data_IF_027686148901
#
_entry.id   IF_027686148901
#
_cell.length_a   1.000
_cell.length_b   1.000
_cell.length_c   1.000
_cell.angle_alpha   90.00
_cell.angle_beta   90.00
_cell.angle_gamma   90.00
#
_symmetry.space_group_name_H-M   'P 1'
#
loop_
_entity.id
_entity.type
_entity.pdbx_description
1 polymer ?
#
# COMPACT_ATOMS: atom_id res chain seq x y z
N UNK A 1 -14.75 -2.21 3.14
CA UNK A 1 -16.06 -2.85 3.11
C UNK A 1 -17.25 -1.85 4.07
N UNK A 2 -17.31 -0.05 4.56
CA UNK A 2 -17.67 0.08 5.46
C UNK A 2 -19.13 -0.23 6.23
N UNK A 3 -18.92 -1.24 7.08
CA UNK A 3 -20.46 -2.28 7.39
C UNK A 3 -21.35 -0.91 7.73
N UNK A 4 -22.16 -1.31 7.06
CA UNK A 4 -24.11 -0.43 7.72
C UNK A 4 -24.21 -0.76 8.67
N UNK A 5 -24.57 0.85 9.31
CA UNK A 5 -24.40 0.84 11.09
C UNK A 5 -25.42 0.03 11.48
N UNK A 6 -26.04 -1.21 11.50
CA UNK A 6 -27.27 -2.54 11.45
C UNK A 6 -26.09 -3.38 11.63
N UNK A 7 -24.89 -3.76 11.03
CA UNK A 7 -24.58 -4.47 10.80
C UNK A 7 -22.96 -4.74 12.13
N UNK A 8 -22.76 -3.50 12.45
CA UNK A 8 -21.43 -3.43 13.28
C UNK A 8 -21.53 -4.01 14.57
N UNK A 9 -22.80 -4.21 15.33
CA UNK A 9 -22.95 -5.44 16.77
C UNK A 9 -22.51 -6.51 16.20
N UNK A 10 -22.92 -6.97 15.06
CA UNK A 10 -22.67 -8.26 14.80
C UNK A 10 -21.38 -8.56 14.56
N UNK A 11 -20.14 -8.15 13.85
CA UNK A 11 -19.23 -8.17 13.52
C UNK A 11 -18.80 -7.98 14.92
N UNK A 12 -18.71 -7.24 16.06
CA UNK A 12 -18.35 -6.78 17.37
C UNK A 12 -18.23 -8.07 17.79
N UNK A 13 -19.87 -8.73 18.01
CA UNK A 13 -19.86 -10.04 18.95
C UNK A 13 -19.53 -10.97 18.13
N UNK A 14 -19.43 -10.91 17.10
CA UNK A 14 -18.23 -12.63 15.82
C UNK A 14 -16.93 -12.21 16.61
N UNK A 15 -16.30 -10.96 16.59
CA UNK A 15 -14.96 -10.82 16.98
C UNK A 15 -14.58 -11.27 18.08
N UNK A 16 -15.46 -10.72 19.31
CA UNK A 16 -15.31 -11.63 20.69
C UNK A 16 -15.78 -12.81 20.75
N UNK A 17 -17.00 -13.80 20.06
CA UNK A 17 -17.05 -15.04 20.20
C UNK A 17 -15.39 -15.38 19.84
N UNK A 18 -15.29 -15.46 18.45
CA UNK A 18 -14.04 -16.06 17.98
C UNK A 18 -12.59 -15.89 18.41
N UNK A 19 -12.40 -14.55 19.36
CA UNK A 19 -12.06 -14.09 20.87
C UNK A 19 -11.70 -15.10 21.62
N UNK A 20 -13.01 -15.50 22.16
CA UNK A 20 -13.09 -16.12 23.35
C UNK A 20 -13.08 -17.60 23.00
N UNK A 21 -13.35 -18.14 21.67
CA UNK A 21 -13.01 -19.28 20.96
C UNK A 21 -11.26 -19.85 21.14
N UNK A 22 -10.44 -18.78 20.58
CA UNK A 22 -9.09 -18.88 20.32
C UNK A 22 -8.44 -19.24 21.72
N UNK A 23 -9.10 -18.15 22.63
CA UNK A 23 -8.31 -18.10 24.53
C UNK A 23 -9.54 -19.72 25.01
N UNK A 24 -10.23 -20.19 24.49
CA UNK A 24 -10.75 -21.91 25.31
C UNK A 24 -9.77 -22.70 24.82
N UNK A 25 -9.37 -22.65 23.38
CA UNK A 25 -8.67 -23.58 22.63
C UNK A 25 -7.27 -24.04 23.39
N UNK A 26 -7.39 -25.49 23.44
CA UNK A 26 -6.29 -26.04 24.14
C UNK A 26 -4.81 -25.68 23.24
N UNK A 27 -4.52 -24.63 23.13
CA UNK A 27 -3.12 -24.48 22.35
C UNK A 27 -1.67 -24.70 23.07
N UNK A 28 -0.66 -25.21 22.57
CA UNK A 28 0.70 -25.55 23.75
C UNK A 28 0.90 -24.02 23.47
N UNK A 29 0.68 -23.18 24.40
CA UNK A 29 1.05 -21.67 24.27
C UNK A 29 0.75 -21.50 26.02
N UNK A 30 1.79 -20.38 26.65
CA UNK A 30 1.85 -20.12 28.04
C UNK A 30 0.64 -19.34 28.20
N UNK A 31 0.02 -19.03 28.95
CA UNK A 31 -0.70 -18.36 29.68
C UNK A 31 -1.11 -16.49 28.85
N UNK A 32 -0.02 -16.33 28.80
CA UNK A 32 0.18 -14.48 27.90
C UNK A 32 0.15 -15.04 26.69
N UNK A 33 0.64 -15.85 26.22
CA UNK A 33 0.30 -16.45 24.37
C UNK A 33 -0.57 -16.63 24.07
N UNK A 34 -1.33 -17.58 24.95
CA UNK A 34 -2.97 -17.70 24.78
C UNK A 34 -4.31 -15.96 24.57
N UNK A 35 -3.61 -15.38 26.07
CA UNK A 35 -4.59 -13.99 25.95
C UNK A 35 -4.08 -13.30 24.37
N UNK A 36 -2.82 -13.18 23.88
CA UNK A 36 -2.27 -12.44 22.95
C UNK A 36 -3.14 -13.03 21.48
N UNK A 37 -2.84 -14.24 21.43
CA UNK A 37 -3.81 -15.47 20.07
C UNK A 37 -5.10 -14.87 19.84
N UNK A 38 -5.70 -14.72 21.61
CA UNK A 38 -6.95 -14.24 21.61
C UNK A 38 -7.17 -12.25 20.74
N UNK A 39 -6.50 -11.62 21.13
CA UNK A 39 -6.26 -10.03 20.46
C UNK A 39 -5.98 -10.37 19.55
N UNK A 40 -5.43 -11.44 19.20
CA UNK A 40 -4.95 -11.39 17.59
C UNK A 40 -5.75 -11.51 16.59
N UNK A 41 -6.68 -12.45 16.63
CA UNK A 41 -7.80 -12.93 16.40
C UNK A 41 -8.93 -11.88 16.89
N UNK A 42 -9.56 -11.10 17.78
CA UNK A 42 -10.00 -10.70 17.53
C UNK A 42 -9.34 -9.05 16.98
N UNK A 43 -8.63 -8.72 17.13
CA UNK A 43 -7.80 -7.82 16.04
C UNK A 43 -7.98 -7.97 14.54
N UNK A 44 -7.71 -8.75 14.47
CA UNK A 44 -8.37 -9.25 12.76
C UNK A 44 -8.73 -9.76 12.35
N UNK A 45 -10.28 -10.00 12.87
CA UNK A 45 -11.65 -9.82 12.88
C UNK A 45 -12.02 -8.92 12.57
N UNK A 46 -11.88 -7.44 13.61
CA UNK A 46 -12.00 -6.27 13.50
C UNK A 46 -11.15 -5.43 12.31
N UNK A 47 -10.60 -5.87 11.77
CA UNK A 47 -9.57 -5.41 10.68
C UNK A 47 -10.59 -6.18 9.53
N UNK A 48 -10.82 -7.53 9.03
CA UNK A 48 -11.19 -7.74 7.79
C UNK A 48 -12.59 -7.27 7.60
N UNK A 49 -13.53 -7.61 9.01
CA UNK A 49 -14.99 -6.58 8.75
C UNK A 49 -14.84 -4.98 9.15
N UNK A 50 -13.73 -4.76 9.27
CA UNK A 50 -14.19 -3.04 9.54
C UNK A 50 -14.88 -2.64 9.88
N UNK A 51 -15.85 -3.61 11.45
CA UNK A 51 -16.43 -2.93 11.91
C UNK A 51 -16.56 -1.92 12.68
N UNK A 52 -15.25 -1.70 12.85
CA UNK A 52 -15.11 -0.02 13.37
C UNK A 52 -14.00 0.60 12.24
N UNK A 53 -13.18 1.84 12.36
CA UNK A 53 -12.77 2.54 11.38
C UNK A 53 -11.23 1.74 12.03
N UNK A 54 -10.54 1.07 10.60
CA UNK A 54 -9.20 0.73 10.88
C UNK A 54 -8.09 1.24 12.32
N UNK A 55 -7.85 2.52 12.17
CA UNK A 55 -7.46 3.35 13.00
C UNK A 55 -7.93 3.32 14.57
N UNK A 56 -9.06 3.21 14.65
CA UNK A 56 -10.06 2.91 16.23
C UNK A 56 -9.31 1.44 16.57
N UNK A 57 -9.74 0.83 15.66
CA UNK A 57 -9.36 -1.13 15.60
C UNK A 57 -7.70 -0.80 16.23
N UNK A 58 -6.90 -0.39 15.76
CA UNK A 58 -5.43 -0.06 16.04
C UNK A 58 -5.25 0.55 17.36
N UNK A 59 -5.85 1.59 17.88
CA UNK A 59 -6.04 1.99 18.85
C UNK A 59 -6.65 1.39 20.23
N UNK A 60 -7.33 0.20 19.92
CA UNK A 60 -7.77 -0.84 20.89
C UNK A 60 -6.33 -2.19 21.18
N UNK A 61 -6.12 -2.32 20.03
CA UNK A 61 -4.31 -3.19 20.22
C UNK A 61 -3.91 -2.39 21.71
N UNK A 62 -3.26 -1.64 22.03
CA UNK A 62 -2.59 -1.50 22.99
C UNK A 62 -3.56 -1.10 24.46
N UNK A 63 -4.64 -0.78 24.03
CA UNK A 63 -5.49 -1.35 25.44
C UNK A 63 -5.83 -2.11 25.88
N UNK A 64 -5.97 -3.51 24.63
CA UNK A 64 -6.13 -5.09 25.16
C UNK A 64 -4.93 -5.78 25.50
N UNK A 65 -3.73 -5.42 25.12
CA UNK A 65 -2.44 -5.78 25.83
C UNK A 65 -1.97 -5.45 27.06
N UNK A 66 -2.51 -3.90 27.27
CA UNK A 66 -2.42 -3.59 28.95
C UNK A 66 -3.30 -4.09 29.82
N UNK A 67 -4.96 -4.25 29.51
CA UNK A 67 -5.62 -4.69 30.50
C UNK A 67 -5.85 -6.22 30.53
N UNK A 68 -5.60 -7.26 29.40
CA UNK A 68 -5.33 -8.33 29.16
C UNK A 68 -4.28 -8.94 28.98
N UNK A 69 -3.48 -8.52 27.85
CA UNK A 69 -2.29 -9.33 27.74
C UNK A 69 -1.16 -8.80 28.65
N UNK A 70 -0.78 -8.35 29.72
CA UNK A 70 0.19 -8.19 30.92
C UNK A 70 1.20 -7.30 30.21
N UNK A 71 1.27 -6.25 29.05
CA UNK A 71 2.03 -5.84 29.00
C UNK A 71 2.23 -4.64 29.79
N UNK A 72 3.13 -3.71 29.62
CA UNK A 72 3.63 -2.42 30.25
C UNK A 72 2.90 -1.39 29.66
N UNK A 73 2.71 -0.20 29.84
CA UNK A 73 2.78 1.23 29.27
C UNK A 73 3.34 1.40 27.97
N UNK A 74 4.85 1.53 28.35
CA UNK A 74 5.59 1.71 27.52
C UNK A 74 5.65 0.51 26.56
N UNK A 75 5.58 -0.92 26.75
CA UNK A 75 5.61 -1.41 25.66
C UNK A 75 4.78 -1.22 24.56
N UNK A 76 3.47 -1.52 25.31
CA UNK A 76 2.24 -1.11 24.36
C UNK A 76 2.71 -0.03 23.64
N UNK A 77 2.70 1.14 24.00
CA UNK A 77 3.11 2.57 23.27
C UNK A 77 3.98 2.76 22.39
N UNK A 78 5.57 2.53 22.98
CA UNK A 78 6.22 3.16 22.05
C UNK A 78 6.34 2.31 20.78
N UNK A 79 5.44 1.29 20.31
CA UNK A 79 5.37 1.13 18.88
C UNK A 79 4.88 2.25 17.58
N UNK A 80 3.90 3.09 18.40
CA UNK A 80 3.44 4.32 17.27
C UNK A 80 4.15 5.65 17.40
N UNK A 81 5.49 5.25 17.79
CA UNK A 81 6.55 6.13 17.54
C UNK A 81 7.91 5.70 16.98
N UNK A 82 7.41 4.55 16.56
CA UNK A 82 8.81 4.14 15.48
C UNK A 82 9.12 5.06 14.55
N UNK A 83 10.52 5.19 14.27
CA UNK A 83 11.56 5.33 12.98
C UNK A 83 10.79 5.66 11.35
N UNK A 84 10.04 4.37 11.49
CA UNK A 84 8.99 4.27 10.01
C UNK A 84 7.91 5.53 10.24
N UNK A 85 6.76 5.19 11.44
CA UNK A 85 5.60 6.77 11.14
C UNK A 85 6.38 7.53 11.44
N UNK A 86 7.93 8.58 11.76
CA UNK A 86 8.26 9.62 11.37
C UNK A 86 8.19 9.90 9.63
N UNK A 87 9.27 8.71 9.07
CA UNK A 87 9.59 8.83 7.60
C UNK A 87 7.87 8.63 7.06
N UNK A 88 7.01 8.08 7.14
CA UNK A 88 5.92 8.48 6.95
C UNK A 88 5.32 9.65 7.03
N UNK A 89 5.55 10.11 8.32
CA UNK A 89 4.79 11.57 8.43
C UNK A 89 5.62 12.51 7.53
N UNK A 90 7.03 12.79 7.61
CA UNK A 90 7.31 13.40 6.80
C UNK A 90 7.15 13.50 5.14
N UNK A 91 7.23 12.31 4.98
CA UNK A 91 6.48 12.10 3.42
C UNK A 91 5.26 12.50 3.00
N UNK A 92 4.39 12.17 4.00
CA UNK A 92 2.85 12.75 4.10
C UNK A 92 3.06 14.08 4.01
N UNK A 93 3.93 15.15 4.82
CA UNK A 93 4.07 16.36 4.52
C UNK A 93 4.30 17.23 3.34
N UNK A 94 5.60 16.00 2.86
CA UNK A 94 6.13 16.58 1.61
C UNK A 94 4.56 16.48 0.11
N UNK A 95 4.32 14.96 0.34
CA UNK A 95 2.70 15.28 -0.23
C UNK A 95 1.74 16.16 -0.49
N UNK A 96 1.39 16.40 0.87
CA UNK A 96 0.43 17.45 1.37
C UNK A 96 1.41 19.02 0.34
N UNK A 97 2.61 19.55 0.16
CA UNK A 97 2.94 20.51 0.01
C UNK A 97 2.74 20.18 -1.19
N UNK A 98 3.00 19.29 -2.29
CA UNK A 98 2.82 18.93 -3.68
C UNK A 98 1.60 19.22 -3.98
N UNK A 99 0.59 19.23 -3.06
CA UNK A 99 -0.88 18.94 -2.96
C UNK A 99 -1.41 20.72 -3.41
N UNK A 100 -0.70 21.10 -1.62
CA UNK A 100 -1.90 22.63 -1.70
C UNK A 100 -0.75 23.48 -2.68
N UNK A 101 -0.02 23.69 -3.40
CA UNK A 101 0.67 24.10 -4.26
C UNK A 101 -0.01 23.95 -5.69
N UNK A 102 -0.21 22.51 -5.88
CA UNK A 102 -0.89 22.25 -7.09
C UNK A 102 0.01 21.50 -8.47
N UNK A 103 1.08 21.21 -7.38
CA UNK A 103 2.73 21.09 -8.55
C UNK A 103 2.07 19.46 -8.70
N UNK A 104 1.98 18.60 -8.15
CA UNK A 104 0.87 17.31 -8.75
C UNK A 104 0.30 17.26 -9.96
N UNK A 105 -0.85 18.57 -10.43
CA UNK A 105 -1.15 18.74 -11.28
C UNK A 105 -0.76 19.44 -12.63
N UNK A 106 0.16 19.58 -12.55
CA UNK A 106 1.41 20.67 -13.05
C UNK A 106 2.48 19.46 -13.81
N UNK A 107 2.80 18.66 -13.05
CA UNK A 107 3.74 17.76 -13.54
C UNK A 107 2.83 16.78 -14.15
N UNK A 108 1.84 16.54 -13.90
CA UNK A 108 0.73 15.42 -15.02
C UNK A 108 0.72 16.32 -15.92
N UNK A 109 0.04 17.43 -16.27
CA UNK A 109 -0.17 17.99 -17.62
C UNK A 109 0.84 18.17 -18.34
N UNK A 110 1.89 18.50 -17.70
CA UNK A 110 3.04 18.80 -18.38
C UNK A 110 4.10 17.61 -19.30
N UNK A 111 3.79 16.33 -18.77
CA UNK A 111 4.35 14.88 -18.62
C UNK A 111 3.42 14.58 -19.84
N UNK A 112 1.78 14.42 -19.66
CA UNK A 112 0.80 13.58 -20.67
C UNK A 112 1.19 14.55 -22.09
N UNK A 113 1.63 16.06 -22.18
CA UNK A 113 1.99 16.53 -23.36
C UNK A 113 3.12 16.24 -24.22
N UNK A 114 3.76 14.99 -23.48
CA UNK A 114 5.43 14.70 -24.26
C UNK A 114 4.59 13.08 -25.40
N UNK A 115 3.36 12.76 -24.71
CA UNK A 115 3.27 11.13 -25.29
C UNK A 115 2.40 11.41 -26.01
N UNK A 116 2.80 10.76 -27.67
CA UNK A 116 1.91 10.26 -28.56
C UNK A 116 0.32 10.23 -28.51
N UNK A 117 -0.09 10.63 -29.95
CA UNK A 117 -1.81 10.93 -30.50
C UNK A 117 -2.55 9.19 -30.48
N UNK A 118 -1.46 8.30 -30.51
CA UNK A 118 -2.22 6.59 -30.49
C UNK A 118 -2.58 6.53 -28.88
N UNK A 119 -3.78 5.78 -29.06
CA UNK A 119 -4.02 5.21 -28.07
C UNK A 119 -3.55 4.44 -26.94
N UNK A 120 -2.55 3.87 -27.65
CA UNK A 120 -1.56 2.78 -26.79
C UNK A 120 -0.63 3.64 -26.30
N UNK A 121 -0.25 5.00 -27.23
CA UNK A 121 1.11 5.42 -26.55
C UNK A 121 0.43 6.53 -24.95
N UNK A 122 -0.72 7.14 -25.57
CA UNK A 122 -1.11 7.36 -24.56
C UNK A 122 -1.45 6.94 -23.61
N UNK A 123 -1.87 5.84 -23.63
CA UNK A 123 -2.21 4.41 -22.23
C UNK A 123 -0.80 4.47 -21.42
N UNK A 124 0.23 4.58 -21.71
CA UNK A 124 1.08 4.00 -21.45
C UNK A 124 1.59 5.46 -20.81
N UNK A 125 2.09 6.53 -21.44
CA UNK A 125 1.56 7.84 -20.69
C UNK A 125 1.23 8.23 -19.86
N UNK A 126 0.00 7.49 -19.32
CA UNK A 126 -1.01 8.11 -18.27
C UNK A 126 -0.89 6.99 -16.99
N UNK A 127 -0.35 5.80 -17.70
CA UNK A 127 0.16 4.85 -16.77
C UNK A 127 1.74 5.10 -16.09
N UNK A 128 2.55 5.63 -17.24
CA UNK A 128 3.98 5.97 -16.23
C UNK A 128 3.92 7.41 -15.22
N UNK A 129 2.79 8.30 -15.99
CA UNK A 129 2.79 9.25 -14.65
C UNK A 129 2.17 9.37 -13.73
N UNK A 130 0.95 8.31 -13.93
CA UNK A 130 -0.26 8.21 -12.44
C UNK A 130 1.31 6.70 -11.44
N UNK A 131 1.54 5.89 -11.98
CA UNK A 131 2.51 5.26 -11.08
C UNK A 131 3.75 6.23 -10.48
N UNK A 132 4.28 7.20 -11.44
CA UNK A 132 4.82 7.64 -10.80
C UNK A 132 4.57 9.28 -9.53
N UNK A 133 3.81 9.44 -9.85
CA UNK A 133 3.16 10.15 -8.71
C UNK A 133 2.30 9.42 -7.62
N UNK A 134 2.52 8.26 -7.84
CA UNK A 134 1.64 6.73 -6.69
C UNK A 134 3.13 6.97 -5.71
N UNK A 135 3.94 7.06 -6.56
CA UNK A 135 5.58 6.84 -5.42
C UNK A 135 5.47 7.82 -4.52
N UNK A 136 4.78 8.89 -4.60
CA UNK A 136 4.83 10.13 -3.55
C UNK A 136 3.89 10.16 -2.93
N UNK A 137 2.68 10.70 -3.40
CA UNK A 137 1.46 11.07 -2.92
C UNK A 137 0.69 9.66 -1.95
N UNK A 138 -0.29 9.32 -2.96
CA UNK A 138 -1.02 7.96 -2.79
C UNK A 138 -1.81 7.51 -3.86
N UNK A 139 -1.81 6.59 -3.97
CA UNK A 139 -2.23 5.49 -5.02
C UNK A 139 -4.06 6.39 -5.18
N UNK A 140 -4.64 6.62 -4.04
CA UNK A 140 -6.00 7.29 -4.39
C UNK A 140 -5.98 8.51 -4.76
N UNK A 141 -4.64 9.48 -4.24
CA UNK A 141 -4.17 11.10 -4.80
C UNK A 141 -4.06 10.88 -6.16
N UNK A 142 -3.27 10.04 -6.59
CA UNK A 142 -2.88 10.14 -8.10
C UNK A 142 -3.95 9.43 -8.68
N UNK A 143 -5.04 8.84 -8.16
CA UNK A 143 -5.88 8.45 -9.35
C UNK A 143 -6.96 9.86 -9.54
N UNK A 144 -7.46 10.33 -8.31
CA UNK A 144 -7.93 11.38 -7.81
C UNK A 144 -7.46 12.60 -9.05
N UNK A 145 -6.65 12.68 -9.32
CA UNK A 145 -5.87 13.76 -9.91
C UNK A 145 -5.86 12.97 -11.70
N UNK A 146 -5.71 12.32 -11.89
CA UNK A 146 -5.41 11.57 -13.72
C UNK A 146 -6.40 11.65 -13.80
N UNK A 147 -7.53 10.69 -12.97
CA UNK A 147 -9.10 10.08 -13.48
C UNK A 147 -9.92 11.38 -14.19
N UNK A 148 -9.63 12.15 -14.09
CA UNK A 148 -10.68 13.63 -14.04
C UNK A 148 -9.57 14.19 -15.63
N UNK A 149 -8.34 13.98 -15.88
CA UNK A 149 -7.17 14.25 -17.10
C UNK A 149 -8.67 13.33 -18.01
N UNK A 150 -8.31 12.29 -17.62
CA UNK A 150 -8.43 11.21 -18.91
C UNK A 150 -9.86 11.17 -19.21
N UNK A 151 -10.88 11.35 -18.03
CA UNK A 151 -12.04 11.48 -19.09
C UNK A 151 -12.03 12.94 -19.82
N UNK A 152 -11.54 13.98 -19.26
CA UNK A 152 -11.81 15.02 -20.29
C UNK A 152 -10.94 15.08 -21.58
N UNK A 153 -9.46 14.15 -21.94
CA UNK A 153 -9.32 13.57 -22.75
C UNK A 153 -10.24 12.63 -24.27
N UNK A 154 -10.94 12.18 -22.90
CA UNK A 154 -12.05 11.09 -23.76
C UNK A 154 -13.17 12.08 -24.21
N UNK A 155 -13.52 12.97 -23.73
CA UNK A 155 -14.89 13.65 -24.22
C UNK A 155 -14.43 14.55 -25.17
N UNK A 156 -12.94 14.68 -25.70
CA UNK A 156 -13.19 15.72 -26.68
C UNK A 156 -12.43 15.02 -27.95
N UNK A 157 -12.50 13.85 -27.75
CA UNK A 157 -12.21 12.77 -28.80
C UNK A 157 -13.40 11.83 -29.26
N UNK A 158 -14.58 12.99 -29.58
CA UNK A 158 -15.88 12.66 -29.82
C UNK A 158 -16.38 10.69 -29.59
N UNK A 159 -15.99 10.38 -28.68
CA UNK A 159 -16.32 9.06 -27.59
C UNK A 159 -17.60 9.57 -27.69
N UNK A 160 -18.41 9.27 -28.36
CA UNK A 160 -20.15 8.80 -27.41
C UNK A 160 -20.51 7.28 -27.98
N UNK A 161 -20.38 7.34 -25.80
CA UNK A 161 -20.91 6.19 -25.18
C UNK A 161 -20.61 5.90 -23.90
N UNK A 162 -20.85 5.82 -22.73
CA UNK A 162 -20.97 4.98 -21.64
C UNK A 162 -20.60 3.94 -22.06
N UNK A 163 -19.35 3.36 -21.67
CA UNK A 163 -18.68 1.90 -22.43
C UNK A 163 -18.19 1.51 -23.23
N UNK A 164 -17.63 2.30 -24.17
CA UNK A 164 -15.83 2.36 -25.07
C UNK A 164 -15.31 1.50 -24.81
N UNK A 165 -14.72 0.84 -25.17
CA UNK A 165 -13.34 -0.27 -24.79
C UNK A 165 -12.18 0.98 -24.60
N UNK A 166 -11.72 2.23 -25.44
CA UNK A 166 -11.28 2.94 -25.38
C UNK A 166 -11.03 3.67 -23.65
N UNK A 167 -12.51 4.18 -23.49
CA UNK A 167 -12.75 4.52 -22.10
C UNK A 167 -12.31 3.78 -20.85
N UNK A 168 -12.89 2.58 -20.99
CA UNK A 168 -12.72 1.23 -19.91
C UNK A 168 -10.88 1.12 -20.11
N UNK A 169 -10.36 0.80 -21.01
CA UNK A 169 -8.51 0.76 -21.43
C UNK A 169 -8.02 2.19 -20.46
N UNK A 170 -8.35 2.99 -20.59
CA UNK A 170 -7.94 4.71 -19.79
C UNK A 170 -8.48 4.75 -18.53
N UNK A 171 -9.41 4.65 -17.93
CA UNK A 171 -9.65 4.40 -16.48
C UNK A 171 -9.00 3.15 -15.69
N UNK A 172 -9.38 1.73 -16.44
CA UNK A 172 -8.58 1.03 -15.72
C UNK A 172 -7.00 1.49 -15.42
N UNK A 173 -6.40 1.67 -16.53
CA UNK A 173 -4.64 2.01 -16.68
C UNK A 173 -4.27 2.81 -15.58
N UNK A 174 -5.14 3.98 -15.28
CA UNK A 174 -5.02 4.69 -14.04
C UNK A 174 -5.22 4.13 -12.93
N UNK A 175 -6.54 3.55 -13.08
CA UNK A 175 -6.61 3.00 -11.48
C UNK A 175 -5.00 2.00 -10.79
N UNK A 176 -4.82 1.09 -12.24
CA UNK A 176 -4.18 -0.19 -11.92
C UNK A 176 -2.71 0.64 -11.81
N UNK A 177 -2.31 1.48 -12.73
CA UNK A 177 -0.97 1.71 -12.55
C UNK A 177 -0.84 2.63 -10.78
N UNK A 178 -1.72 3.38 -10.90
CA UNK A 178 -1.97 4.11 -9.34
C UNK A 178 -1.44 2.69 -8.14
N UNK A 179 -2.20 1.51 -8.30
CA UNK A 179 -1.78 0.71 -7.63
C UNK A 179 -0.16 0.03 -7.32
N UNK A 180 0.11 -0.11 -8.64
CA UNK A 180 1.47 -0.59 -9.35
C UNK A 180 2.61 0.16 -9.13
N UNK A 181 2.20 2.03 -9.18
CA UNK A 181 3.14 2.71 -9.05
C UNK A 181 3.48 2.71 -7.37
N UNK A 182 2.55 2.82 -6.23
CA UNK A 182 2.50 2.40 -5.08
C UNK A 182 3.67 1.60 -4.10
N UNK A 183 3.80 0.37 -4.53
CA UNK A 183 4.83 -0.38 -4.44
C UNK A 183 6.11 0.14 -4.58
N UNK A 184 6.50 0.83 -5.16
CA UNK A 184 7.84 1.30 -5.60
C UNK A 184 8.86 1.80 -4.74
N UNK A 185 8.21 2.50 -3.91
CA UNK A 185 8.52 3.35 -2.54
C UNK A 185 8.10 2.92 -1.64
N UNK A 186 8.96 3.14 -0.43
CA UNK A 186 8.33 2.90 1.16
C UNK A 186 7.16 3.87 1.00
N UNK A 187 7.15 4.71 1.22
CA UNK A 187 6.33 5.71 1.01
C UNK A 187 4.58 6.41 0.09
N UNK A 188 5.10 5.35 -0.81
CA UNK A 188 4.05 5.16 -2.17
C UNK A 188 2.41 4.59 -1.59
N UNK A 189 2.47 3.73 -0.45
CA UNK A 189 1.77 3.17 -0.20
C UNK A 189 2.01 2.27 1.84
N UNK A 190 0.52 2.65 2.53
CA UNK A 190 0.99 2.14 3.60
C UNK A 190 1.19 0.35 4.03
N UNK A 191 1.03 -0.62 2.96
CA UNK A 191 1.43 -1.67 3.38
C UNK A 191 3.11 -1.82 3.40
N UNK A 192 4.14 -1.18 2.35
CA UNK A 192 4.80 -1.04 2.35
C UNK A 192 5.40 -0.35 3.77
N UNK A 193 5.25 0.56 4.33
CA UNK A 193 5.76 1.19 5.40
C UNK A 193 5.55 -0.30 6.40
N UNK A 194 4.43 -0.30 7.16
CA UNK A 194 4.18 -2.24 8.15
C UNK A 194 5.22 -2.61 7.80
N UNK A 195 5.39 -3.28 6.59
CA UNK A 195 6.27 -4.25 6.58
C UNK A 195 7.88 -3.54 6.76
N UNK A 196 8.20 -2.58 6.25
CA UNK A 196 9.89 -1.97 6.96
C UNK A 196 9.47 -1.85 8.34
N UNK A 197 8.40 -1.13 9.49
CA UNK A 197 8.50 -1.25 10.71
C UNK A 197 8.05 -2.54 11.54
N UNK A 198 7.52 -3.64 10.86
CA UNK A 198 7.79 -4.72 11.36
C UNK A 198 8.91 -5.20 10.85
N UNK A 199 9.56 -5.15 10.09
CA UNK A 199 10.96 -5.83 10.00
C UNK A 199 12.23 -4.90 11.39
N UNK A 200 12.19 -3.41 11.28
CA UNK A 200 12.72 -2.53 12.35
C UNK A 200 12.43 -3.02 13.74
N UNK A 201 11.09 -3.61 14.23
CA UNK A 201 10.80 -4.23 15.42
C UNK A 201 11.52 -5.62 15.79
N UNK A 202 12.61 -6.24 15.07
CA UNK A 202 12.74 -7.48 14.81
C UNK A 202 14.29 -6.86 15.13
N UNK A 203 14.78 -5.96 14.36
CA UNK A 203 16.21 -5.29 14.68
C UNK A 203 16.94 -5.04 13.25
N UNK A 204 15.96 -6.00 11.95
CA UNK A 204 15.96 -5.73 10.69
C UNK A 204 15.94 -4.48 10.06
N UNK A 205 16.63 -3.38 9.75
CA UNK A 205 16.12 -1.56 9.31
C UNK A 205 16.13 -2.17 7.74
N UNK A 206 15.29 -1.18 7.12
CA UNK A 206 15.33 -1.58 5.64
C UNK A 206 15.43 0.19 5.40
N UNK A 207 16.20 0.52 4.59
CA UNK A 207 16.59 1.77 3.81
C UNK A 207 15.68 1.98 2.96
N UNK A 208 15.14 3.33 2.48
CA UNK A 208 14.36 3.71 1.54
C UNK A 208 15.40 2.83 0.20
N UNK A 209 16.50 2.96 -0.10
CA UNK A 209 17.35 2.59 -1.23
C UNK A 209 17.10 0.94 -1.06
N UNK A 210 17.61 0.41 -0.04
CA UNK A 210 16.91 -0.97 -0.52
C UNK A 210 15.57 -1.38 -0.62
N UNK A 211 14.82 -1.08 0.04
CA UNK A 211 13.10 -1.15 -0.34
C UNK A 211 12.93 -1.31 -1.92
N UNK A 212 13.71 0.34 -2.57
CA UNK A 212 13.73 0.50 -3.89
C UNK A 212 14.80 -0.35 -4.64
N UNK A 213 15.66 -0.95 -4.26
CA UNK A 213 16.12 -2.58 -4.82
C UNK A 213 14.97 -3.41 -4.84
N UNK A 214 14.45 -3.65 -3.93
CA UNK A 214 13.32 -5.00 -4.19
C UNK A 214 12.43 -4.63 -4.71
N UNK A 215 11.55 -3.45 -4.75
CA UNK A 215 10.62 -3.27 -5.27
C UNK A 215 10.65 -2.23 -6.56
N UNK A 216 11.16 -1.41 -6.84
CA UNK A 216 11.18 -0.70 -7.83
C UNK A 216 11.74 -1.71 -9.55
N UNK A 217 12.43 -2.56 -9.37
CA UNK A 217 12.39 -3.59 -10.26
C UNK A 217 10.92 -4.18 -11.17
N UNK A 218 10.36 -4.44 -10.26
CA UNK A 218 9.49 -5.10 -9.95
C UNK A 218 8.23 -4.10 -10.69
N UNK A 219 8.36 -3.14 -10.50
CA UNK A 219 7.49 -1.80 -10.93
C UNK A 219 7.63 -1.22 -12.06
N UNK A 220 9.17 -1.53 -12.53
CA UNK A 220 9.62 -1.39 -14.26
C UNK A 220 9.06 -2.18 -15.12
N UNK A 221 8.69 -3.17 -14.77
CA UNK A 221 8.94 -4.65 -15.58
C UNK A 221 7.29 -4.82 -15.59
N UNK A 222 6.60 -4.66 -14.17
CA UNK A 222 5.19 -4.98 -14.49
C UNK A 222 4.23 -4.19 -15.28
N UNK A 223 4.68 -2.84 -14.83
CA UNK A 223 3.62 -1.42 -15.60
C UNK A 223 3.79 -1.91 -17.15
N UNK A 224 4.74 -1.83 -17.73
CA UNK A 224 4.75 -2.21 -19.89
C UNK A 224 3.75 -3.64 -19.69
N UNK A 225 3.99 -5.08 -18.51
CA UNK A 225 3.20 -6.04 -18.75
C UNK A 225 1.68 -5.81 -18.22
N UNK A 226 1.31 -4.87 -17.24
CA UNK A 226 0.20 -4.70 -17.32
C UNK A 226 -0.48 -3.40 -18.38
N UNK A 227 -0.05 -2.81 -19.05
CA UNK A 227 -0.13 -2.22 -20.36
C UNK A 227 -0.46 -2.83 -21.62
N UNK A 228 0.77 -3.85 -21.79
CA UNK A 228 0.47 -4.77 -22.75
C UNK A 228 -1.24 -5.48 -22.24
N UNK A 229 -1.32 -5.97 -21.46
CA UNK A 229 -2.66 -6.93 -20.90
C UNK A 229 -3.64 -5.95 -21.14
N UNK A 230 -3.78 -4.91 -20.80
CA UNK A 230 -4.81 -3.49 -20.85
C UNK A 230 -5.24 -3.58 -22.15
N UNK A 231 -4.16 -3.82 -23.29
CA UNK A 231 -4.77 -3.36 -24.83
C UNK A 231 -4.85 -4.43 -25.55
N UNK A 232 -4.70 -5.79 -24.99
CA UNK A 232 -5.16 -7.14 -25.25
C UNK A 232 -6.92 -7.35 -24.75
N UNK A 233 -6.97 -7.12 -23.33
CA UNK A 233 -8.15 -7.44 -22.98
C UNK A 233 -9.45 -6.05 -23.79
N UNK A 234 -8.98 -4.89 -23.54
CA UNK A 234 -9.63 -3.67 -24.18
C UNK A 234 -8.73 -3.12 -25.44
N UNK A 235 -9.29 -3.29 -26.46
CA UNK A 235 -8.93 -2.48 -27.89
C UNK A 235 -9.24 -1.69 -27.97
N UNK A 236 -8.53 -0.61 -27.83
CA UNK A 236 -8.85 0.94 -28.10
C UNK A 236 -10.02 1.30 -29.80
N UNK A 237 -10.35 2.07 -29.58
CA UNK A 237 -11.77 2.01 -31.07
C UNK A 237 -11.64 2.78 -31.82
N UNK A 238 -10.52 4.01 -31.11
CA UNK A 238 -10.22 5.56 -31.78
C UNK A 238 -8.63 5.08 -32.33
N UNK A 239 -8.21 5.91 -33.38
CA UNK A 239 -6.98 5.72 -33.72
C UNK A 239 -6.33 7.10 -33.00
N UNK A 240 -6.75 8.29 -32.71
CA UNK A 240 -5.64 9.10 -32.32
C UNK A 240 -6.88 10.01 -31.04
N UNK A 241 -6.09 10.55 -30.27
CA UNK A 241 -6.78 11.00 -28.67
C UNK A 241 -6.22 12.52 -28.77
N UNK A 242 -7.07 13.21 -28.88
CA UNK A 242 -7.06 14.66 -28.69
C UNK A 242 -6.37 15.48 -27.28
N UNK A 243 -5.47 15.63 -26.91
CA UNK A 243 -5.42 16.40 -25.71
C UNK A 243 -4.81 17.83 -26.27
N UNK A 244 -5.94 18.77 -25.49
CA UNK A 244 -5.80 20.11 -25.52
C UNK A 244 -5.91 20.53 -24.16
N UNK A 245 -4.47 20.66 -23.72
CA UNK A 245 -4.34 21.10 -22.60
C UNK A 245 -3.53 22.18 -22.60
N UNK A 246 -3.27 23.52 -22.21
CA UNK A 246 -2.25 24.31 -22.29
C UNK A 246 -1.19 23.85 -21.22
N UNK A 247 0.11 24.43 -21.17
CA UNK A 247 1.10 23.72 -20.66
C UNK A 247 0.88 24.84 -19.21
N UNK A 248 1.02 24.49 -18.49
CA UNK A 248 0.29 25.52 -17.01
C UNK A 248 2.09 25.68 -17.27
N UNK A 249 2.14 27.44 -16.41
CA UNK A 249 3.36 28.34 -15.64
C UNK A 249 3.63 27.68 -14.36
N UNK A 250 4.89 27.03 -14.26
CA UNK A 250 5.51 27.03 -13.21
C UNK A 250 5.97 28.06 -12.44
N UNK A 251 5.69 28.10 -10.98
CA UNK A 251 5.76 29.25 -10.08
C UNK A 251 6.98 28.92 -9.42
N UNK A 252 7.28 30.16 -8.40
CA UNK A 252 8.30 29.95 -7.48
C UNK A 252 7.90 28.99 -6.74
N UNK A 253 6.87 28.58 -5.47
CA UNK A 253 6.55 27.76 -5.15
C UNK A 253 6.67 26.29 -5.59
N UNK A 254 6.12 25.79 -7.15
CA UNK A 254 6.16 24.94 -7.38
C UNK A 254 7.61 24.17 -7.62
N UNK A 255 8.40 25.54 -7.74
CA UNK A 255 10.01 25.09 -7.75
C UNK A 255 10.58 24.66 -6.40
N UNK A 256 9.89 25.48 -5.14
CA UNK A 256 10.54 25.41 -4.08
C UNK A 256 10.24 23.88 -3.53
N UNK A 257 8.75 23.14 -3.59
CA UNK A 257 8.65 22.03 -3.49
C UNK A 257 9.14 21.07 -4.31
N UNK A 258 9.63 21.50 -5.45
CA UNK A 258 9.97 20.57 -6.30
C UNK A 258 12.01 20.49 -5.09
N UNK A 259 12.27 21.27 -5.16
CA UNK A 259 13.40 21.60 -4.72
C UNK A 259 13.76 21.00 -3.69
N UNK A 260 12.54 20.94 -2.33
CA UNK A 260 12.69 20.46 -1.36
C UNK A 260 12.24 18.63 -1.33
N UNK A 261 11.82 18.23 -1.88
CA UNK A 261 11.61 17.14 -2.28
C UNK A 261 12.58 16.28 -3.08
N UNK A 262 13.35 17.10 -3.89
CA UNK A 262 14.85 16.32 -4.75
C UNK A 262 15.89 16.51 -3.89
N UNK A 263 15.60 17.80 -2.56
CA UNK A 263 16.71 17.50 -2.08
C UNK A 263 17.37 16.38 -0.73
N UNK A 264 15.17 16.12 -0.08
CA UNK A 264 14.97 15.05 0.44
C UNK A 264 14.93 13.17 -0.23
N UNK A 265 14.96 13.63 -1.68
CA UNK A 265 15.04 11.99 -1.96
C UNK A 265 16.92 11.78 -2.33
N UNK A 266 17.30 13.15 -2.32
CA UNK A 266 18.76 13.10 -2.60
C UNK A 266 19.46 12.19 -0.99
N UNK A 267 19.06 13.00 -0.28
CA UNK A 267 19.72 12.38 1.31
C UNK A 267 18.87 11.05 1.63
N UNK A 268 17.87 10.40 1.22
CA UNK A 268 17.35 9.25 1.24
C UNK A 268 18.20 8.12 0.78
N UNK A 269 18.25 8.52 -0.60
CA UNK A 269 19.11 7.77 -1.43
C UNK A 269 20.89 7.74 -1.07
N UNK A 270 21.47 8.61 -0.42
CA UNK A 270 22.25 8.87 -0.44
C UNK A 270 22.71 7.97 1.37
N UNK A 271 21.65 7.90 2.28
CA UNK A 271 21.55 7.41 3.78
C UNK A 271 22.90 6.81 3.99
N UNK A 272 23.44 5.40 3.34
CA UNK A 272 24.15 5.03 3.12
C UNK A 272 25.47 5.57 3.42
N UNK A 273 25.90 6.71 2.78
CA UNK A 273 26.55 7.50 2.77
C UNK A 273 27.24 8.06 3.60
N UNK A 274 26.24 8.93 4.65
CA UNK A 274 25.91 10.03 5.45
C UNK A 274 25.87 9.65 6.98
N UNK A 275 24.77 8.42 6.90
CA UNK A 275 24.34 7.87 7.87
C UNK A 275 23.41 8.15 8.44
N UNK A 276 22.55 9.19 8.33
CA UNK A 276 21.28 9.88 8.70
C UNK A 276 20.23 9.30 8.33
N UNK A 277 19.92 8.57 9.39
CA UNK A 277 18.68 7.84 9.11
C UNK A 277 16.99 8.96 8.09
N UNK A 278 16.74 7.79 7.85
CA UNK A 278 15.52 8.28 7.01
C UNK A 278 14.36 9.26 7.36
N UNK A 279 14.18 8.71 8.65
CA UNK A 279 13.08 9.37 9.82
C UNK A 279 13.75 10.40 9.90
N UNK A 280 14.92 10.88 10.48
CA UNK A 280 15.69 12.16 10.48
C UNK A 280 15.68 12.98 9.50
N UNK A 281 15.88 12.98 7.94
CA UNK A 281 15.99 13.41 6.93
C UNK A 281 14.36 13.79 6.70
N UNK A 282 13.55 12.62 6.68
CA UNK A 282 12.27 13.45 7.21
C UNK A 282 11.32 14.64 7.65
N UNK A 283 11.70 14.68 8.86
CA UNK A 283 12.14 15.74 10.10
C UNK A 283 12.78 16.51 9.60
N UNK A 284 14.04 16.76 8.92
CA UNK A 284 14.55 18.15 8.45
C UNK A 284 13.70 18.58 6.89
N UNK A 285 13.28 17.95 6.57
CA UNK A 285 12.35 18.40 5.32
C UNK A 285 10.83 18.96 5.59
N UNK A 286 10.29 18.34 6.78
CA UNK A 286 9.21 18.99 7.37
C UNK A 286 9.68 20.43 7.37
N UNK A 287 10.95 20.97 8.40
CA UNK A 287 11.58 22.04 8.83
C UNK A 287 11.35 22.83 7.60
N UNK A 288 12.13 22.27 6.78
CA UNK A 288 12.53 23.12 4.99
C UNK A 288 11.13 23.46 4.51
N UNK A 289 10.13 22.72 4.58
CA UNK A 289 8.53 23.15 4.35
C UNK A 289 7.82 24.32 5.11
N UNK A 290 8.13 24.29 6.45
CA UNK A 290 7.25 25.74 7.05
C UNK A 290 8.29 26.69 7.12
N UNK A 291 10.00 26.19 7.27
CA UNK A 291 10.56 27.30 6.86
C UNK A 291 10.83 28.30 5.63
N UNK A 292 10.34 27.86 4.72
CA UNK A 292 9.50 28.09 3.11
C UNK A 292 8.46 29.07 2.91
N UNK A 293 7.39 28.89 3.84
CA UNK A 293 6.30 29.31 4.15
C UNK A 293 4.82 28.22 2.79
N UNK A 294 6.10 26.85 2.47
CA UNK A 294 5.07 25.56 1.88
C UNK A 294 4.06 25.35 2.31
N UNK A 295 4.03 25.22 3.88
CA UNK A 295 3.11 24.40 4.74
C UNK A 295 2.84 25.19 5.68
N UNK A 296 1.44 25.74 6.19
CA UNK A 296 1.32 25.59 7.84
C UNK A 296 0.70 25.10 8.31
N UNK A 297 0.24 25.49 9.77
CA UNK A 297 -0.31 24.38 10.87
C UNK A 297 -1.39 24.05 10.83
N UNK A 298 -2.36 24.05 9.82
CA UNK A 298 -3.72 23.44 9.19
C UNK A 298 -3.48 22.19 8.50
N UNK A 299 -2.02 22.08 7.32
CA UNK A 299 -2.02 21.44 6.74
C UNK A 299 -1.59 19.82 7.75
N UNK A 300 -0.81 19.88 8.28
CA UNK A 300 -0.37 19.15 9.68
C UNK A 300 -1.90 17.97 9.81
N UNK A 301 -3.22 19.01 9.95
CA UNK A 301 -4.64 17.83 10.20
C UNK A 301 -4.84 17.14 8.87
N UNK A 302 -4.41 17.49 7.97
CA UNK A 302 -5.21 17.08 6.07
C UNK A 302 -4.43 16.15 6.07
N UNK A 303 -2.95 15.75 6.44
CA UNK A 303 -2.41 14.25 6.46
C UNK A 303 -3.11 13.21 6.88
N UNK A 304 -2.62 11.96 6.58
CA UNK A 304 -3.20 10.66 6.72
C UNK A 304 -3.02 10.42 7.99
N UNK A 305 -3.67 10.80 9.03
CA UNK A 305 -3.24 10.55 10.62
C UNK A 305 -3.77 8.74 10.54
N UNK A 306 -4.53 8.42 10.10
CA UNK A 306 -5.45 7.17 10.07
C UNK A 306 -4.34 5.98 9.68
N UNK A 307 -3.19 6.11 8.66
CA UNK A 307 -2.17 5.55 8.44
C UNK A 307 -1.42 5.30 9.71
N UNK A 308 -0.82 6.44 10.22
CA UNK A 308 -0.14 6.27 11.08
C UNK A 308 -0.56 5.66 12.16
N UNK A 309 -1.72 5.62 12.58
CA UNK A 309 -1.91 5.05 14.06
C UNK A 309 -2.55 4.08 13.67
N UNK A 310 -2.71 3.70 12.65
CA UNK A 310 -2.80 2.21 11.96
C UNK A 310 -1.19 1.47 12.20
N UNK A 311 -0.34 1.62 11.42
CA UNK A 311 1.03 1.10 11.96
C UNK A 311 1.14 1.11 13.88
N UNK A 312 0.92 1.96 14.41
CA UNK A 312 1.63 2.08 15.46
C UNK A 312 0.33 0.80 16.37
N UNK A 313 -0.34 0.58 15.71
CA UNK A 313 -1.26 -0.32 16.53
C UNK A 313 -0.71 -2.20 15.90
N UNK A 314 -0.66 -1.89 14.49
CA UNK A 314 0.28 -3.03 13.75
C UNK A 314 1.01 -4.05 14.55
N UNK A 315 2.19 -2.80 14.70
CA UNK A 315 3.64 -3.01 15.62
C UNK A 315 3.44 -3.28 16.56
N UNK A 316 2.81 -2.74 17.65
CA UNK A 316 1.98 -3.38 18.84
C UNK A 316 1.72 -4.34 19.17
N UNK A 317 0.86 -5.21 17.99
CA UNK A 317 0.26 -5.94 17.95
C UNK A 317 1.58 -7.33 17.69
N UNK A 318 2.42 -7.10 17.00
CA UNK A 318 3.37 -7.91 15.95
C UNK A 318 4.45 -7.83 17.29
N UNK A 319 5.07 -6.79 18.36
CA UNK A 319 5.74 -7.22 19.35
C UNK A 319 5.27 -8.13 20.20
N UNK A 320 4.00 -7.96 20.71
CA UNK A 320 3.32 -8.75 21.42
C UNK A 320 3.20 -9.97 21.38
N UNK A 321 2.98 -10.55 19.66
CA UNK A 321 3.05 -11.97 19.52
C UNK A 321 4.49 -12.06 19.01
N UNK A 322 5.34 -11.69 19.33
CA UNK A 322 6.62 -12.00 19.47
C UNK A 322 6.98 -12.50 21.01
N UNK A 323 7.11 -11.31 21.56
CA UNK A 323 6.78 -11.47 22.96
C UNK A 323 6.48 -12.60 24.31
N UNK A 324 5.38 -12.72 23.47
CA UNK A 324 4.30 -13.83 24.07
C UNK A 324 4.57 -15.40 23.68
N UNK A 325 5.27 -15.68 22.77
CA UNK A 325 5.27 -17.13 21.99
C UNK A 325 4.50 -17.34 21.35
N UNK A 326 3.72 -16.60 20.49
CA UNK A 326 2.90 -16.72 19.98
C UNK A 326 3.31 -17.27 18.39
N UNK A 327 4.45 -16.35 18.06
CA UNK A 327 5.30 -16.13 16.75
C UNK A 327 5.86 -17.70 16.11
N UNK A 328 6.66 -18.49 17.10
CA UNK A 328 7.17 -19.55 16.91
C UNK A 328 5.84 -20.87 16.65
N UNK A 329 4.44 -20.82 17.72
CA UNK A 329 3.66 -22.09 17.02
C UNK A 329 3.11 -21.18 15.83
N UNK A 330 2.69 -19.91 15.14
CA UNK A 330 2.09 -20.02 14.03
C UNK A 330 3.22 -20.11 12.94
N UNK A 331 4.02 -20.46 13.03
CA UNK A 331 5.88 -20.37 12.49
C UNK A 331 5.81 -22.22 12.08
N UNK A 332 5.17 -23.05 13.31
CA UNK A 332 5.15 -24.33 12.88
C UNK A 332 4.17 -24.75 12.61
N UNK A 333 2.97 -24.54 12.75
CA UNK A 333 1.75 -24.08 12.22
C UNK A 333 1.22 -24.45 10.43
N UNK A 334 2.09 -23.09 10.13
CA UNK A 334 2.12 -22.57 8.69
C UNK A 334 3.31 -23.50 7.96
N UNK A 335 4.71 -23.52 8.75
CA UNK A 335 5.66 -24.58 8.36
C UNK A 335 5.27 -25.79 7.90
N UNK A 336 4.41 -26.63 8.78
CA UNK A 336 3.83 -27.93 8.28
C UNK A 336 3.12 -27.98 6.95
N UNK A 337 2.29 -26.97 6.83
CA UNK A 337 1.58 -26.78 5.49
C UNK A 337 2.52 -26.50 3.68
N UNK A 338 3.25 -25.60 4.08
CA UNK A 338 4.56 -25.34 2.87
C UNK A 338 5.67 -26.25 2.66
N UNK A 339 5.93 -26.86 3.64
CA UNK A 339 7.09 -27.82 4.39
C UNK A 339 7.54 -28.99 2.78
N UNK A 340 8.71 -28.59 2.65
CA UNK A 340 9.16 -29.79 1.52
C UNK A 340 8.66 -28.94 0.24
N UNK A 341 8.22 -27.80 -0.16
CA UNK A 341 7.36 -26.98 -1.15
C UNK A 341 8.87 -26.07 -1.51
N UNK A 342 8.86 -26.25 -3.11
CA UNK A 342 10.27 -25.51 -3.21
C UNK A 342 10.19 -23.83 -3.21
N UNK A 343 11.16 -23.08 -2.71
CA UNK A 343 11.07 -21.87 -2.27
C UNK A 343 9.91 -20.71 -3.44
N UNK A 344 10.06 -21.31 -4.54
CA UNK A 344 8.90 -21.00 -5.74
C UNK A 344 7.73 -20.80 -5.07
N UNK A 345 6.90 -22.27 -4.93
CA UNK A 345 6.33 -22.01 -4.42
C UNK A 345 5.69 -21.51 -3.08
N UNK A 346 6.69 -21.27 -2.42
CA UNK A 346 6.37 -20.70 -1.12
C UNK A 346 5.98 -19.06 -1.49
N UNK A 347 6.78 -18.68 -2.35
CA UNK A 347 6.83 -17.60 -2.83
C UNK A 347 5.20 -17.19 -3.02
N UNK A 348 4.49 -17.99 -4.13
CA UNK A 348 3.38 -18.02 -4.95
C UNK A 348 2.73 -18.10 -3.93
N UNK A 349 2.67 -19.16 -3.05
CA UNK A 349 1.44 -19.00 -1.79
C UNK A 349 1.27 -18.37 -0.72
N UNK A 350 2.72 -17.07 -0.45
CA UNK A 350 2.35 -16.44 0.07
C UNK A 350 1.67 -15.10 -0.66
N UNK A 351 1.83 -15.03 -2.22
CA UNK A 351 1.43 -13.96 -2.79
C UNK A 351 -0.32 -13.75 -3.03
N UNK A 352 -0.30 -15.24 -3.14
CA UNK A 352 -1.62 -15.80 -3.28
C UNK A 352 -2.77 -15.83 -2.50
N UNK A 353 -2.53 -16.03 -1.35
CA UNK A 353 -2.76 -15.59 0.23
C UNK A 353 -2.65 -14.30 0.43
N UNK A 354 -2.04 -13.90 0.14
CA UNK A 354 -2.07 -11.72 0.53
C UNK A 354 -3.08 -11.23 -0.55
N UNK A 355 -3.64 -12.00 -1.30
CA UNK A 355 -4.32 -11.42 -2.74
C UNK A 355 -5.70 -11.50 -2.35
N UNK A 356 -5.74 -13.17 -2.09
CA UNK A 356 -6.87 -13.78 -1.38
C UNK A 356 -7.28 -13.01 -0.33
N UNK A 357 -6.89 -12.18 0.67
CA UNK A 357 -6.71 -11.51 2.08
C UNK A 357 -7.65 -10.48 1.62
N UNK A 358 -7.20 -9.82 0.20
CA UNK A 358 -7.31 -8.25 -0.11
C UNK A 358 -8.81 -8.20 -0.80
N UNK A 359 -9.04 -9.19 -1.49
CA UNK A 359 -10.40 -9.28 -1.57
C UNK A 359 -11.46 -9.16 -0.75
N UNK A 360 -11.42 -9.16 0.59
CA UNK A 360 -12.09 -9.35 1.48
C UNK A 360 -11.41 -8.19 2.52
N UNK A 361 -10.52 -7.78 2.81
CA UNK A 361 -10.00 -6.98 3.22
C UNK A 361 -9.42 -5.44 2.71
N UNK A 362 -9.06 -4.26 3.40
CA UNK A 362 -8.56 -3.60 2.64
C UNK A 362 -6.64 -3.86 2.45
N UNK A 363 -5.69 -3.54 1.63
CA UNK A 363 -4.42 -3.91 1.58
C UNK A 363 -3.68 -3.65 2.86
N UNK A 364 -4.12 -2.38 3.77
CA UNK A 364 -3.13 -1.97 4.51
C UNK A 364 -4.00 -2.82 6.05
N UNK A 365 -5.11 -3.20 6.06
CA UNK A 365 -5.59 -3.90 7.25
C UNK A 365 -4.47 -5.47 6.35
N UNK A 366 -4.73 -6.34 5.74
CA UNK A 366 -4.39 -7.15 5.30
C UNK A 366 -2.65 -7.11 5.86
N UNK A 367 -1.88 -6.17 5.12
CA UNK A 367 -0.57 -6.16 5.80
C UNK A 367 -0.38 -6.02 7.21
N UNK A 368 -0.88 -5.10 7.92
CA UNK A 368 -1.01 -5.41 8.98
C UNK A 368 -1.75 -6.29 10.06
N UNK A 369 -1.67 -7.44 9.18
CA UNK A 369 -2.39 -8.92 10.11
C UNK A 369 -1.18 -10.05 9.11
N UNK A 370 -1.05 -10.08 8.10
CA UNK A 370 -0.14 -11.04 7.18
C UNK A 370 0.88 -11.27 7.61
N UNK A 371 1.69 -9.46 7.54
CA UNK A 371 3.21 -9.73 7.63
C UNK A 371 3.91 -10.03 9.41
N UNK A 372 3.45 -9.71 10.30
CA UNK A 372 3.90 -10.71 11.69
C UNK A 372 3.51 -11.94 11.85
N UNK A 373 2.73 -12.70 10.57
CA UNK A 373 2.23 -14.24 10.90
C UNK A 373 3.21 -14.63 9.74
N UNK A 374 3.64 -13.85 8.63
CA UNK A 374 4.58 -14.47 7.47
C UNK A 374 6.19 -14.56 8.33
N UNK A 375 6.70 -13.21 9.32
CA UNK A 375 7.95 -12.74 9.66
C UNK A 375 8.23 -14.47 10.41
N UNK A 376 7.50 -14.85 11.65
CA UNK A 376 7.94 -16.25 12.00
C UNK A 376 8.20 -17.40 11.09
N UNK A 377 6.96 -17.20 9.93
CA UNK A 377 7.13 -18.88 9.09
C UNK A 377 8.59 -18.90 8.36
N UNK A 378 9.41 -17.62 8.22
CA UNK A 378 10.30 -17.56 7.19
C UNK A 378 11.33 -18.01 8.37
N UNK A 379 11.55 -17.61 8.91
CA UNK A 379 12.74 -18.35 10.15
C UNK A 379 12.32 -20.01 10.65
N UNK A 380 11.31 -20.74 10.89
CA UNK A 380 10.75 -22.21 10.43
C UNK A 380 11.53 -22.96 9.08
N UNK A 381 11.30 -22.11 8.14
CA UNK A 381 11.64 -22.88 6.78
C UNK A 381 12.93 -22.35 6.33
N UNK A 382 13.68 -21.52 6.81
CA UNK A 382 15.11 -21.39 7.06
C UNK A 382 15.07 -20.15 5.48
N UNK A 383 14.02 -19.47 5.43
CA UNK A 383 14.29 -18.74 4.61
C UNK A 383 15.01 -17.29 4.97
N UNK A 384 14.91 -16.15 4.01
CA UNK A 384 15.40 -14.72 4.55
C UNK A 384 14.12 -13.91 5.10
N UNK A 385 13.93 -13.39 6.20
CA UNK A 385 12.99 -12.91 6.83
C UNK A 385 12.72 -11.69 5.99
N UNK A 386 13.45 -11.01 5.80
CA UNK A 386 13.40 -9.80 5.03
C UNK A 386 13.00 -10.15 3.69
N UNK A 387 13.59 -10.59 2.64
CA UNK A 387 12.66 -11.19 2.12
C UNK A 387 11.57 -11.54 1.78
N UNK A 388 10.90 -12.34 2.55
CA UNK A 388 9.98 -12.98 2.59
C UNK A 388 8.83 -12.37 3.12
N UNK A 389 9.22 -11.21 4.10
CA UNK A 389 8.42 -10.57 4.61
C UNK A 389 7.83 -8.72 3.73
N UNK A 390 8.76 -8.50 2.77
CA UNK A 390 8.87 -7.56 1.65
C UNK A 390 7.90 -8.28 0.69
N UNK A 391 8.08 -9.89 0.09
CA UNK A 391 7.18 -10.57 -0.57
C UNK A 391 5.52 -10.22 -0.57
N UNK A 392 5.78 -10.49 1.08
CA UNK A 392 4.51 -10.08 1.74
C UNK A 392 3.41 -9.04 1.55
N UNK A 393 4.41 -8.02 2.00
CA UNK A 393 3.62 -6.46 1.79
C UNK A 393 3.47 -6.18 0.02
N UNK A 394 4.17 -6.25 -0.78
CA UNK A 394 4.19 -6.49 -1.73
C UNK A 394 2.82 -6.55 -2.70
N UNK A 395 2.65 -8.53 -1.96
CA UNK A 395 1.78 -9.40 -2.61
C UNK A 395 0.20 -8.60 -1.91
N UNK A 396 0.07 -7.56 -0.89
CA UNK A 396 -0.93 -7.00 -0.45
C UNK A 396 -1.11 -6.19 -0.91
N UNK A 397 -0.35 -5.63 -2.20
CA UNK A 397 -0.88 -4.38 -3.07
C UNK A 397 -1.36 -5.17 -4.82
N UNK A 398 -1.22 -6.78 -4.72
CA UNK A 398 -1.20 -7.11 -6.16
C UNK A 398 -3.19 -7.17 -6.38
N UNK A 399 -4.01 -6.48 -5.66
CA UNK A 399 -5.19 -6.71 -5.97
C UNK A 399 -6.15 -5.76 -7.01
N UNK A 400 -5.97 -6.78 -7.99
CA UNK A 400 -7.02 -6.05 -9.65
C UNK A 400 -8.36 -6.31 -9.77
N UNK A 401 -8.86 -7.08 -9.18
CA UNK A 401 -10.26 -7.75 -9.04
C UNK A 401 -11.53 -7.31 -9.35
N UNK A 402 -11.49 -6.64 -8.04
CA UNK A 402 -12.82 -5.86 -7.57
C UNK A 402 -12.73 -4.84 -7.06
N UNK A 403 -13.38 -3.10 -7.35
CA UNK A 403 -13.71 -1.86 -7.36
C UNK A 403 -13.77 -1.77 -5.55
N UNK A 404 -14.05 -3.05 -4.69
CA UNK A 404 -13.92 -2.67 -3.46
C UNK A 404 -12.37 -2.81 -2.90
N UNK A 405 -11.62 -3.34 -3.48
CA UNK A 405 -10.11 -3.82 -2.92
C UNK A 405 -9.26 -2.87 -2.81
N UNK A 406 -9.15 -2.11 -3.44
CA UNK A 406 -7.90 -0.34 -3.62
C UNK A 406 -9.04 0.60 -3.82
N UNK A 407 -8.64 1.65 -3.00
CA UNK A 407 -9.43 3.24 -3.30
C UNK A 407 -9.45 3.53 -4.98
N UNK A 408 -7.93 3.15 -5.28
CA UNK A 408 -8.06 3.83 -7.42
C UNK A 408 -8.98 2.73 -7.66
N UNK A 409 -9.27 1.77 -7.87
CA UNK A 409 -10.09 0.85 -8.04
C UNK A 409 -11.58 1.34 -8.23
N UNK A 410 -12.14 1.83 -6.53
CA UNK A 410 -13.38 2.11 -6.31
C UNK A 410 -13.33 3.73 -7.05
N UNK A 411 -12.41 4.54 -7.08
CA UNK A 411 -12.99 5.61 -8.20
C UNK A 411 -13.11 5.31 -9.02
N UNK A 412 -11.71 4.68 -9.71
CA UNK A 412 -12.91 4.30 -11.22
C UNK A 412 -13.49 3.80 -11.44
N UNK A 413 -14.00 3.15 -10.66
CA UNK A 413 -15.62 2.29 -10.77
C UNK A 413 -16.57 3.44 -10.61
N UNK A 414 -16.35 4.65 -9.64
CA UNK A 414 -17.29 5.24 -9.22
C UNK A 414 -17.46 6.41 -10.37
N UNK A 415 -16.99 6.34 -11.40
CA UNK A 415 -16.81 7.20 -12.50
C UNK A 415 -17.90 6.90 -13.66
N UNK A 416 -18.38 5.87 -13.31
CA UNK A 416 -19.64 5.41 -14.29
C UNK A 416 -19.33 4.59 -15.49
N UNK A 417 -18.36 4.47 -16.26
CA UNK A 417 -17.53 4.10 -17.53
C UNK A 417 -17.31 2.48 -17.58
N UNK A 418 -16.81 2.06 -16.11
CA UNK A 418 -16.98 0.75 -16.03
C UNK A 418 -17.61 0.01 -14.91
N UNK A 419 -17.90 -1.52 -15.51
CA UNK A 419 -18.54 -2.20 -14.97
C UNK A 419 -17.74 -2.94 -13.70
N UNK A 420 -18.31 -4.10 -13.08
CA UNK A 420 -17.72 -4.79 -12.12
C UNK A 420 -16.84 -6.15 -12.75
N UNK A 421 -17.51 -6.31 -13.89
CA UNK A 421 -16.85 -7.47 -14.77
C UNK A 421 -16.32 -7.42 -15.53
N UNK A 422 -15.90 -5.89 -16.00
CA UNK A 422 -14.72 -5.38 -16.93
C UNK A 422 -13.94 -5.72 -16.06
N UNK A 423 -13.73 -4.69 -14.84
CA UNK A 423 -12.58 -4.77 -14.10
C UNK A 423 -12.41 -6.29 -13.44
N UNK A 424 -13.08 -7.42 -13.48
CA UNK A 424 -12.70 -8.39 -13.13
C UNK A 424 -12.08 -9.04 -14.16
N UNK A 425 -12.73 -9.07 -15.23
CA UNK A 425 -12.23 -9.45 -16.66
C UNK A 425 -10.79 -9.40 -16.78
N UNK A 426 -9.96 -7.70 -16.70
CA UNK A 426 -8.31 -7.05 -16.93
C UNK A 426 -8.04 -7.51 -15.41
N UNK A 427 -8.74 -7.60 -14.48
CA UNK A 427 -7.86 -7.98 -13.18
C UNK A 427 -7.75 -9.12 -12.86
N UNK A 428 -7.71 -10.42 -13.52
CA UNK A 428 -7.89 -11.70 -13.10
C UNK A 428 -6.23 -11.96 -13.79
N UNK A 429 -5.81 -11.39 -14.90
CA UNK A 429 -4.44 -11.62 -16.00
C UNK A 429 -3.91 -10.51 -15.33
N UNK A 430 -3.78 -9.29 -15.25
CA UNK A 430 -3.18 -8.54 -13.99
C UNK A 430 -2.38 -9.28 -13.04
N UNK A 431 -3.74 -9.57 -12.05
CA UNK A 431 -3.30 -10.14 -10.88
C UNK A 431 -2.05 -11.21 -10.88
N UNK A 432 -2.59 -12.32 -11.91
CA UNK A 432 -1.73 -13.60 -12.00
C UNK A 432 -0.40 -13.10 -12.47
N UNK A 433 -0.36 -12.27 -13.80
CA UNK A 433 0.64 -11.74 -14.13
C UNK A 433 1.60 -11.36 -12.71
N UNK A 434 1.17 -10.52 -12.36
CA UNK A 434 1.54 -9.50 -11.07
C UNK A 434 2.26 -10.79 -10.01
N UNK A 435 1.49 -11.85 -9.32
CA UNK A 435 1.85 -12.96 -9.11
C UNK A 435 3.09 -13.77 -9.50
N UNK A 436 2.80 -14.19 -10.25
CA UNK A 436 3.72 -14.62 -11.18
C UNK A 436 5.43 -14.16 -11.53
N UNK A 437 5.21 -12.94 -11.78
CA UNK A 437 5.65 -11.95 -12.17
C UNK A 437 7.19 -11.31 -10.97
N UNK A 438 5.91 -11.57 -9.57
CA UNK A 438 6.62 -10.96 -8.38
C UNK A 438 7.18 -12.42 -7.90
N UNK A 439 7.00 -13.91 -7.60
CA UNK A 439 7.45 -14.88 -7.30
C UNK A 439 8.81 -15.25 -8.13
N UNK A 440 8.67 -14.92 -9.65
CA UNK A 440 9.80 -15.73 -10.53
C UNK A 440 11.12 -14.42 -9.68
N UNK A 441 10.77 -13.12 -10.06
CA UNK A 441 11.72 -12.09 -9.53
C UNK A 441 12.66 -11.96 -8.42
N UNK A 442 10.98 -12.32 -7.00
CA UNK A 442 11.89 -12.46 -6.15
C UNK A 442 12.59 -14.00 -6.20
N UNK A 443 12.44 -15.00 -6.62
CA UNK A 443 13.25 -16.15 -6.90
C UNK A 443 14.16 -15.99 -7.08
N UNK A 444 14.66 -15.39 -8.53
CA UNK A 444 16.00 -15.10 -9.35
C UNK A 444 16.84 -13.61 -8.90
N UNK A 445 16.24 -12.47 -8.24
CA UNK A 445 16.68 -11.58 -8.00
C UNK A 445 17.26 -11.21 -6.87
N UNK A 446 16.52 -11.88 -5.79
CA UNK A 446 16.44 -11.69 -4.28
C UNK A 446 18.11 -12.18 -3.74
#
# INVERSE_FOLDING_TARGET
>A
MAATGKAKPLFIALAVLLSVIAYTLDLPLAGQGQVVMAITVFIGTMWFTEALPLHVTALIVPVLLLLLGGFSTREAFSPFFASTIVLFFGGFMIARAMQKHGLDKQIAVSFISRFGTTPAGFLLGIMVITAFLSFWISNTASTAIMLPIVLYAVSKSKLEGKGSNTTKVLVLGVAFAATIGGIGTIVGTPPNGITVADLSEKGIEVSFVEWMFYAMPFVILFLPVAWFILLRVYKPEISKIEMHRKKGRWTGKHKCVLAVGAFTMLLWVSSFIHGVSDSVVSLIAVVFLYLFGLLETEDVSKIRWSALLLFGGGLSLGAAIDASGVSPYLGDLLGGLVAGQGILMLFISVLVFAVVMTLSASNTATAALIVPVVIPLAAVLGVDIKELAILAGIGTSLDFLIPVGTPPSAIAYSSGHITVADMFRAGIFITVAGILLMAVMAWLYW
#
